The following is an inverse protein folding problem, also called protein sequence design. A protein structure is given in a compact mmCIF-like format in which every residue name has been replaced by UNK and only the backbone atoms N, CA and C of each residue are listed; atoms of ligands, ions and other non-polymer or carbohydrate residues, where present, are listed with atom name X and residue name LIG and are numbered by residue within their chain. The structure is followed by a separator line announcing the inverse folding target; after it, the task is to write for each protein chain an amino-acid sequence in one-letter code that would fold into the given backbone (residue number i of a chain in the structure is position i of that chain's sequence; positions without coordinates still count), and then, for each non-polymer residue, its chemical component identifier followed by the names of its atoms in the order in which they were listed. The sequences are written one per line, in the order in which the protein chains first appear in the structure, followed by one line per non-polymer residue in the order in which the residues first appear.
data_IF_807672276367
#
_entry.id   IF_807672276367
#
_cell.length_a   1.000
_cell.length_b   1.000
_cell.length_c   1.000
_cell.angle_alpha   90.00
_cell.angle_beta   90.00
_cell.angle_gamma   90.00
#
_symmetry.space_group_name_H-M   'P 1'
#
loop_
_entity.id
_entity.type
_entity.pdbx_description
1 polymer ?
#
# COMPACT_ATOMS: atom_id res chain seq x y z
N UNK A 1 -25.77 10.06 -10.52
CA UNK A 1 -26.25 9.47 -9.18
C UNK A 1 -26.14 8.50 -9.67
N UNK A 2 -25.03 6.93 -8.85
CA UNK A 2 -25.84 6.16 -8.66
C UNK A 2 -25.77 5.65 -7.38
N UNK A 3 -26.93 4.70 -6.99
CA UNK A 3 -27.70 4.05 -6.00
C UNK A 3 -27.34 2.90 -5.64
N UNK A 4 -26.31 2.56 -4.74
CA UNK A 4 -26.16 0.94 -4.07
C UNK A 4 -26.34 0.97 -2.75
N UNK A 5 -26.41 0.00 -2.50
CA UNK A 5 -26.38 -0.46 -0.62
C UNK A 5 -25.25 -1.37 -0.44
N UNK A 6 -24.57 -0.57 0.82
CA UNK A 6 -23.41 -1.09 1.48
C UNK A 6 -23.51 -1.75 2.97
N UNK A 7 -23.47 -3.09 2.87
CA UNK A 7 -23.77 -3.84 3.94
C UNK A 7 -25.71 -3.33 4.78
N UNK A 8 -26.18 -3.22 3.45
CA UNK A 8 -27.83 -2.57 3.54
C UNK A 8 -28.26 -1.19 3.79
N UNK A 9 -27.02 -0.48 3.79
CA UNK A 9 -27.50 1.16 3.96
C UNK A 9 -27.30 1.59 2.63
N UNK A 10 -28.51 2.15 1.84
CA UNK A 10 -28.04 3.18 0.72
C UNK A 10 -27.26 4.10 0.83
N UNK A 11 -26.46 4.25 -0.59
CA UNK A 11 -25.46 5.14 -1.01
C UNK A 11 -25.48 5.94 -2.15
N UNK A 12 -25.90 7.05 -2.21
CA UNK A 12 -25.66 7.88 -3.55
C UNK A 12 -24.61 8.19 -3.86
N UNK A 13 -23.84 8.04 -4.88
CA UNK A 13 -22.92 8.64 -4.93
C UNK A 13 -22.47 9.35 -6.73
N UNK A 14 -21.11 9.83 -7.28
CA UNK A 14 -21.34 10.12 -8.31
C UNK A 14 -20.82 9.23 -9.42
N UNK A 15 -21.35 9.08 -10.67
CA UNK A 15 -20.85 7.93 -11.78
C UNK A 15 -18.94 7.92 -11.51
N UNK A 16 -18.65 6.88 -11.47
CA UNK A 16 -16.96 6.38 -11.58
C UNK A 16 -16.37 6.56 -10.32
N UNK A 17 -17.03 6.72 -8.81
CA UNK A 17 -16.76 6.63 -7.51
C UNK A 17 -16.02 5.21 -6.97
N UNK A 18 -15.72 4.72 -6.75
CA UNK A 18 -14.86 3.35 -6.07
C UNK A 18 -16.15 2.98 -5.23
N UNK A 19 -16.32 1.04 -4.79
CA UNK A 19 -16.61 1.06 -3.82
C UNK A 19 -16.11 1.62 -2.48
N UNK A 20 -14.50 1.59 -2.13
CA UNK A 20 -14.14 2.12 -1.51
C UNK A 20 -14.20 3.90 -0.75
N UNK A 21 -14.43 4.55 -1.51
CA UNK A 21 -15.00 5.86 -1.71
C UNK A 21 -16.49 5.71 -1.12
N UNK A 22 -17.36 4.98 -1.80
CA UNK A 22 -18.61 4.85 -1.54
C UNK A 22 -18.92 4.52 0.32
N UNK A 23 -17.78 3.48 0.42
CA UNK A 23 -17.63 2.76 1.89
C UNK A 23 -17.14 4.09 2.72
N UNK A 24 -16.38 4.60 2.95
CA UNK A 24 -15.86 5.96 3.08
C UNK A 24 -16.70 6.67 3.53
N UNK A 25 -17.90 7.22 2.22
CA UNK A 25 -18.91 7.99 2.40
C UNK A 25 -19.82 7.99 3.70
N UNK A 26 -20.06 6.63 3.67
CA UNK A 26 -21.05 5.89 4.88
C UNK A 26 -20.21 5.47 6.38
N UNK A 27 -18.66 6.19 6.12
CA UNK A 27 -18.22 6.05 8.00
C UNK A 27 -17.38 4.61 8.18
N UNK A 28 -17.51 3.53 6.57
CA UNK A 28 -17.34 2.19 6.44
C UNK A 28 -16.25 1.99 6.62
N UNK A 29 -15.00 1.56 7.40
CA UNK A 29 -13.57 1.37 7.04
C UNK A 29 -13.66 -0.17 6.26
N UNK A 30 -12.98 0.12 5.12
CA UNK A 30 -12.32 -1.29 4.81
C UNK A 30 -10.54 -1.27 4.73
N UNK A 31 -9.87 -2.22 5.32
CA UNK A 31 -8.44 -2.18 4.95
C UNK A 31 -7.98 -2.47 4.01
N UNK A 32 -6.62 -1.15 3.65
CA UNK A 32 -5.97 -1.39 2.18
C UNK A 32 -4.56 -0.93 2.45
N UNK A 33 -3.42 -2.21 2.27
CA UNK A 33 -2.23 -1.31 1.58
C UNK A 33 -1.83 -0.72 0.79
N UNK A 34 -2.38 -0.71 -0.47
CA UNK A 34 -1.79 -0.22 -1.88
C UNK A 34 -2.64 0.84 -1.99
N UNK A 35 -3.78 1.04 -1.65
CA UNK A 35 -4.22 2.53 -2.20
C UNK A 35 -3.85 3.66 -1.08
N UNK A 36 -3.87 4.50 -1.59
CA UNK A 36 -3.50 6.01 -0.75
C UNK A 36 -3.77 7.21 -2.12
N UNK A 37 -4.66 8.02 -1.09
CA UNK A 37 -5.40 9.32 -1.88
C UNK A 37 -4.55 9.88 -2.80
N UNK A 38 -4.58 10.36 -3.98
CA UNK A 38 -4.37 11.09 -4.76
C UNK A 38 -2.76 9.97 -5.55
N UNK A 39 -3.11 9.29 -5.29
CA UNK A 39 -2.45 8.47 -6.12
C UNK A 39 -3.68 7.04 -6.75
N UNK A 40 -3.06 6.94 -8.41
CA UNK A 40 -3.93 6.42 -9.35
C UNK A 40 -4.18 4.62 -8.62
N UNK A 41 -5.46 4.43 -8.05
CA UNK A 41 -6.25 2.91 -7.85
C UNK A 41 -5.30 1.87 -8.55
N UNK A 42 -4.81 0.89 -7.54
CA UNK A 42 -3.19 -0.24 -8.17
C UNK A 42 -3.99 -1.36 -8.10
N UNK A 43 -4.69 -1.99 -7.15
CA UNK A 43 -5.70 -3.06 -6.56
C UNK A 43 -4.73 -4.53 -6.68
N UNK A 44 -3.22 -4.03 -6.26
CA UNK A 44 -2.51 -5.16 -5.72
C UNK A 44 -2.74 -5.75 -4.65
N UNK A 45 -2.64 -5.13 -3.28
CA UNK A 45 -2.35 -5.97 -2.73
C UNK A 45 -4.04 -6.63 -1.67
N UNK A 46 -5.09 -6.57 -2.56
CA UNK A 46 -6.29 -6.95 -2.75
C UNK A 46 -6.61 -7.25 -1.43
N UNK A 47 -6.41 -6.93 -0.12
CA UNK A 47 -7.02 -6.69 1.48
C UNK A 47 -8.16 -5.77 1.54
N UNK A 48 -8.34 -4.81 0.44
CA UNK A 48 -9.77 -3.81 0.04
C UNK A 48 -11.02 -5.21 -0.63
N UNK A 49 -10.82 -6.61 -0.66
CA UNK A 49 -11.75 -7.16 -0.90
C UNK A 49 -13.30 -7.06 -0.87
N UNK A 50 -14.43 -6.76 -1.32
CA UNK A 50 -15.42 -6.65 -0.89
C UNK A 50 -16.59 -7.86 -1.56
N UNK A 51 -17.55 -8.51 -1.24
CA UNK A 51 -18.09 -9.19 -2.05
C UNK A 51 -19.63 -8.47 -2.46
N UNK A 52 -20.07 -8.41 -3.65
CA UNK A 52 -21.08 -8.16 -4.56
C UNK A 52 -21.84 -9.35 -4.82
N UNK A 53 -22.79 -8.86 -5.30
CA UNK A 53 -24.01 -9.17 -5.50
C UNK A 53 -25.09 -9.81 -4.01
N UNK A 54 -25.82 -10.74 -5.21
CA UNK A 54 -26.88 -11.80 -4.19
C UNK A 54 -26.26 -13.38 -4.84
N UNK A 55 -26.11 -13.82 -3.48
CA UNK A 55 -25.61 -15.47 -3.42
C UNK A 55 -27.24 -16.23 -4.49
N UNK A 56 -26.63 -17.21 -5.29
CA UNK A 56 -25.24 -18.04 -5.19
C UNK A 56 -24.56 -17.10 -6.15
N UNK A 57 -24.92 -15.79 -6.72
CA UNK A 57 -24.29 -15.56 -7.96
C UNK A 57 -23.43 -14.56 -7.28
N UNK A 58 -22.99 -14.41 -5.84
CA UNK A 58 -22.53 -13.17 -5.43
C UNK A 58 -20.85 -13.29 -6.11
N UNK A 59 -19.90 -12.34 -5.87
CA UNK A 59 -17.77 -12.16 -6.04
C UNK A 59 -17.66 -11.78 -5.28
N UNK A 60 -16.48 -11.95 -5.21
CA UNK A 60 -15.59 -10.66 -4.45
C UNK A 60 -14.45 -10.33 -5.53
N UNK A 61 -14.55 -8.56 -5.38
CA UNK A 61 -13.84 -7.49 -6.01
C UNK A 61 -13.23 -7.32 -5.14
N UNK A 62 -12.03 -6.15 -5.75
CA UNK A 62 -11.08 -4.79 -5.35
C UNK A 62 -11.81 -3.51 -4.69
N UNK A 63 -12.09 -3.71 -4.02
CA UNK A 63 -13.15 -1.90 -3.78
C UNK A 63 -12.36 -0.75 -3.87
N UNK A 64 -11.42 -0.82 -3.80
CA UNK A 64 -10.56 0.48 -4.64
C UNK A 64 -10.54 0.73 -6.10
N UNK A 65 -10.40 -0.37 -7.16
CA UNK A 65 -10.71 -0.43 -8.55
C UNK A 65 -12.17 -0.64 -8.84
N UNK A 66 -13.22 -1.34 -8.12
CA UNK A 66 -14.52 -1.62 -8.61
C UNK A 66 -15.66 0.03 -8.70
N UNK A 67 -15.45 0.21 -9.66
CA UNK A 67 -16.87 1.62 -9.91
C UNK A 67 -17.93 0.96 -8.77
N UNK A 68 -18.62 1.72 -8.55
CA UNK A 68 -20.07 1.72 -8.18
C UNK A 68 -21.28 1.77 -9.58
N UNK A 69 -21.79 0.74 -8.83
CA UNK A 69 -23.10 0.02 -9.90
C UNK A 69 -24.27 0.75 -9.49
N UNK A 70 -25.35 1.14 -10.34
CA UNK A 70 -27.20 0.96 -9.76
C UNK A 70 -27.25 -0.31 -9.54
N UNK A 71 -28.22 -0.13 -8.20
CA UNK A 71 -28.51 -0.89 -7.60
C UNK A 71 -27.87 -2.42 -6.62
N UNK A 72 -26.45 -2.03 -6.90
CA UNK A 72 -25.39 -2.73 -6.36
C UNK A 72 -25.57 -2.97 -5.20
N UNK A 73 -25.28 -4.38 -4.46
CA UNK A 73 -24.97 -5.02 -2.80
C UNK A 73 -23.80 -5.16 -2.84
N UNK A 74 -23.26 -4.56 -1.68
CA UNK A 74 -22.35 -4.69 -1.37
C UNK A 74 -22.27 -5.15 0.42
N UNK A 75 -21.03 -6.24 0.72
CA UNK A 75 -20.87 -6.39 1.97
C UNK A 75 -19.10 -6.55 2.16
N UNK A 76 -19.32 -5.99 3.43
CA UNK A 76 -18.23 -5.44 3.68
C UNK A 76 -17.14 -6.72 4.56
N UNK A 77 -17.97 -7.21 5.39
CA UNK A 77 -17.80 -8.03 6.47
C UNK A 77 -17.85 -9.48 6.19
N UNK A 78 -18.46 -10.28 5.49
CA UNK A 78 -19.19 -11.59 4.86
C UNK A 78 -18.59 -12.62 5.29
N UNK A 79 -18.72 -13.38 5.89
CA UNK A 79 -17.67 -14.86 6.04
C UNK A 79 -16.72 -15.06 5.59
N UNK A 80 -17.33 -14.69 3.75
CA UNK A 80 -16.12 -15.13 2.44
C UNK A 80 -15.78 -14.11 2.40
N UNK A 81 -15.60 -12.76 2.54
CA UNK A 81 -14.83 -11.81 2.50
C UNK A 81 -13.96 -11.67 3.94
N UNK A 82 -14.08 -12.22 4.64
CA UNK A 82 -13.13 -12.17 6.21
C UNK A 82 -12.92 -13.23 6.10
N UNK A 83 -12.54 -14.32 5.63
CA UNK A 83 -11.82 -15.71 5.52
C UNK A 83 -10.71 -15.16 4.10
N UNK A 84 -11.21 -14.01 2.61
CA UNK A 84 -10.26 -13.93 2.12
C UNK A 84 -9.22 -12.79 2.19
N UNK A 85 -9.82 -12.31 3.77
CA UNK A 85 -8.55 -11.21 4.17
C UNK A 85 -7.56 -11.83 5.35
N UNK A 86 -8.25 -12.86 5.47
CA UNK A 86 -7.25 -13.73 6.80
C UNK A 86 -6.00 -14.36 5.46
N UNK A 87 -6.48 -15.26 4.14
CA UNK A 87 -6.00 -15.62 3.20
C UNK A 87 -4.62 -14.64 2.82
N UNK A 88 -5.21 -12.93 2.40
CA UNK A 88 -4.33 -12.52 2.22
C UNK A 88 -3.39 -12.13 2.88
N UNK A 89 -3.71 -11.84 4.39
CA UNK A 89 -2.51 -11.31 5.24
C UNK A 89 -1.93 -12.30 6.00
N UNK A 90 -1.99 -13.47 6.07
CA UNK A 90 -1.05 -14.90 6.26
C UNK A 90 -0.04 -15.02 5.04
N UNK A 91 -0.31 -14.84 3.57
CA UNK A 91 0.46 -14.60 2.54
C UNK A 91 1.32 -13.33 2.80
N UNK A 92 0.69 -12.50 3.26
CA UNK A 92 1.46 -11.15 3.41
C UNK A 92 2.92 -11.22 4.81
N UNK A 93 1.99 -11.71 5.79
CA UNK A 93 2.92 -12.03 7.30
C UNK A 93 3.94 -13.25 6.16
N UNK A 94 3.83 -14.34 5.57
CA UNK A 94 4.97 -15.25 5.22
C UNK A 94 6.31 -14.12 4.51
N UNK A 95 5.48 -13.54 3.42
CA UNK A 95 6.34 -12.12 2.77
C UNK A 95 7.37 -11.35 3.68
N UNK A 96 6.59 -10.61 4.35
CA UNK A 96 7.10 -9.91 5.09
C UNK A 96 6.64 -9.81 6.62
N UNK A 97 7.37 -10.90 6.87
CA UNK A 97 6.98 -10.99 8.77
C UNK A 97 7.68 -9.79 9.34
N UNK A 98 8.07 -9.41 9.39
CA UNK A 98 8.71 -7.94 10.15
C UNK A 98 8.01 -6.72 9.89
N UNK A 99 6.65 -6.98 9.01
CA UNK A 99 6.19 -5.24 8.88
C UNK A 99 5.48 -5.25 10.03
N UNK A 100 5.41 -4.14 11.14
CA UNK A 100 4.32 -3.90 11.63
C UNK A 100 3.08 -3.89 11.45
N UNK A 101 3.20 -2.83 10.33
CA UNK A 101 1.33 -2.62 9.67
C UNK A 101 1.05 -4.47 9.51
N UNK A 102 1.38 -5.02 8.51
CA UNK A 102 1.09 -6.02 8.29
C UNK A 102 0.44 -7.42 9.58
N UNK A 103 1.68 -7.06 10.80
CA UNK A 103 1.52 -7.93 11.87
C UNK A 103 0.17 -7.30 12.71
N UNK A 104 -0.04 -5.94 12.80
CA UNK A 104 -1.53 -5.25 13.33
C UNK A 104 -2.69 -5.91 12.44
N UNK A 105 -2.63 -5.34 11.35
CA UNK A 105 -3.72 -6.40 10.47
C UNK A 105 -3.68 -7.62 10.98
N UNK A 106 -3.03 -8.40 10.79
CA UNK A 106 -3.00 -9.45 10.96
C UNK A 106 -3.62 -10.43 12.27
N UNK A 107 -3.07 -9.61 13.00
CA UNK A 107 -3.83 -9.68 14.90
C UNK A 107 -5.00 -9.15 14.23
N UNK A 108 -5.52 -7.86 13.83
CA UNK A 108 -6.61 -7.86 13.92
C UNK A 108 -7.95 -8.47 13.30
N UNK A 109 -7.37 -9.18 12.26
CA UNK A 109 -7.97 -10.31 11.60
C UNK A 109 -7.94 -11.55 12.26
N UNK A 110 -7.54 -11.82 13.53
CA UNK A 110 -7.15 -13.08 14.22
C UNK A 110 -6.02 -14.13 13.25
N UNK A 111 -5.08 -13.81 12.32
CA UNK A 111 -4.17 -14.88 11.74
C UNK A 111 -3.31 -15.60 12.49
N UNK A 112 -4.37 -17.06 13.11
CA UNK A 112 -3.20 -17.54 14.34
C UNK A 112 -2.28 -18.64 13.89
N UNK A 113 -2.22 -18.78 12.42
CA UNK A 113 -1.53 -19.61 11.75
C UNK A 113 -1.04 -19.38 10.63
N UNK A 114 0.76 -19.40 10.47
CA UNK A 114 1.17 -19.43 9.01
C UNK A 114 1.71 -21.06 8.60
N UNK A 115 1.20 -20.79 7.64
CA UNK A 115 0.96 -22.28 7.08
C UNK A 115 2.31 -21.74 5.53
N UNK A 116 2.49 -20.67 5.34
CA UNK A 116 3.40 -20.67 4.21
C UNK A 116 4.95 -20.31 4.77
N UNK A 117 5.89 -20.44 3.67
CA UNK A 117 7.36 -20.57 4.03
C UNK A 117 7.59 -18.93 3.97
N UNK A 118 8.30 -18.39 5.09
CA UNK A 118 8.72 -16.86 5.60
C UNK A 118 9.60 -16.74 4.42
N UNK A 119 9.58 -15.87 3.92
CA UNK A 119 10.64 -15.08 2.99
C UNK A 119 11.68 -13.80 3.53
N UNK A 120 11.16 -13.48 4.43
CA UNK A 120 11.59 -12.24 5.28
C UNK A 120 11.75 -11.29 4.55
N UNK A 121 11.26 -10.70 3.65
CA UNK A 121 11.45 -9.79 2.39
C UNK A 121 11.16 -8.63 3.76
N UNK A 122 11.00 -7.10 2.86
CA UNK A 122 10.90 -5.94 3.45
C UNK A 122 10.03 -5.44 2.55
N UNK A 123 9.38 -5.64 1.84
CA UNK A 123 8.69 -5.34 0.75
C UNK A 123 7.44 -5.88 0.07
N UNK A 124 6.41 -5.34 0.47
CA UNK A 124 4.77 -5.96 -0.13
C UNK A 124 4.47 -5.73 -1.22
N UNK A 125 5.33 -4.82 -2.32
CA UNK A 125 5.06 -4.70 -3.72
C UNK A 125 4.07 -4.29 -3.99
N UNK A 126 3.37 -3.14 -2.78
CA UNK A 126 2.35 -2.53 -2.90
C UNK A 126 2.07 -1.49 -4.12
N UNK A 127 3.45 -0.96 -4.86
CA UNK A 127 3.32 -0.02 -5.70
C UNK A 127 3.18 1.26 -5.35
N UNK A 128 3.25 1.64 -3.81
CA UNK A 128 2.64 3.16 -3.49
C UNK A 128 4.28 3.96 -4.04
N UNK A 129 5.25 3.86 -3.64
CA UNK A 129 6.47 4.40 -4.04
C UNK A 129 6.82 4.81 -5.41
N UNK A 130 6.84 3.74 -6.47
CA UNK A 130 6.38 3.85 -8.00
C UNK A 130 5.52 4.46 -8.61
N UNK A 131 4.38 4.62 -7.89
CA UNK A 131 3.11 5.33 -8.21
C UNK A 131 3.04 6.86 -7.77
N UNK A 132 4.34 7.15 -6.26
CA UNK A 132 4.37 8.38 -5.85
C UNK A 132 5.20 9.38 -6.53
N UNK A 133 6.32 8.33 -7.10
CA UNK A 133 7.48 8.70 -7.87
C UNK A 133 7.21 9.19 -9.38
N UNK A 134 6.14 8.05 -10.01
CA UNK A 134 5.92 8.69 -11.27
C UNK A 134 5.04 9.83 -11.77
N UNK A 135 3.77 9.38 -10.67
CA UNK A 135 2.26 10.59 -10.64
C UNK A 135 2.38 11.84 -9.89
N UNK A 136 3.14 12.02 -8.69
CA UNK A 136 3.50 13.00 -7.77
C UNK A 136 4.64 13.63 -7.92
N UNK A 137 5.75 13.35 -8.27
CA UNK A 137 6.63 13.55 -8.48
C UNK A 137 7.59 13.89 -9.74
N UNK A 138 6.79 13.14 -11.03
CA UNK A 138 6.95 13.03 -12.51
C UNK A 138 8.56 12.79 -12.45
N UNK A 139 9.01 11.80 -11.69
CA UNK A 139 10.17 11.74 -11.67
C UNK A 139 10.76 10.49 -12.31
N UNK A 140 9.74 9.50 -11.96
CA UNK A 140 9.88 7.97 -12.76
C UNK A 140 11.01 7.19 -12.55
N UNK A 141 11.84 7.55 -11.68
CA UNK A 141 13.09 7.11 -11.17
C UNK A 141 13.42 5.57 -10.64
N UNK A 142 12.13 5.56 -9.96
CA UNK A 142 11.92 4.14 -9.75
C UNK A 142 10.83 3.26 -10.09
N UNK A 143 11.09 1.35 -10.07
CA UNK A 143 10.18 0.95 -11.34
C UNK A 143 9.94 -0.47 -10.86
N UNK A 144 9.35 -1.52 -10.96
CA UNK A 144 9.26 -2.93 -10.84
C UNK A 144 10.11 -3.64 -11.52
N UNK A 145 11.14 -4.16 -11.01
CA UNK A 145 11.56 -5.40 -12.04
C UNK A 145 11.71 -6.71 -11.79
N UNK A 146 11.98 -7.33 -12.56
CA UNK A 146 11.51 -9.04 -12.39
C UNK A 146 10.53 -9.47 -12.95
N UNK A 147 9.93 -10.15 -12.28
CA UNK A 147 9.23 -11.21 -12.64
C UNK A 147 8.52 -11.96 -11.41
N UNK A 148 7.38 -12.68 -10.81
CA UNK A 148 6.91 -13.90 -10.29
C UNK A 148 8.02 -13.41 -8.70
N UNK A 149 8.28 -14.37 -8.14
CA UNK A 149 9.04 -14.74 -6.93
C UNK A 149 10.25 -13.43 -6.94
N UNK A 150 10.88 -12.87 -8.12
CA UNK A 150 11.76 -12.46 -8.50
C UNK A 150 11.57 -11.06 -8.53
N UNK A 151 10.40 -10.17 -8.35
CA UNK A 151 9.49 -9.46 -8.41
C UNK A 151 10.17 -8.12 -7.27
N UNK A 152 10.89 -6.85 -7.51
CA UNK A 152 11.10 -6.10 -6.93
C UNK A 152 10.66 -5.10 -6.56
N UNK A 153 11.16 -3.61 -6.76
CA UNK A 153 11.43 -2.36 -6.60
C UNK A 153 12.63 -1.71 -6.41
N UNK A 154 12.80 -1.21 -7.62
CA UNK A 154 14.25 -0.58 -7.82
C UNK A 154 14.19 0.52 -8.88
N UNK A 155 15.72 0.75 -9.06
CA UNK A 155 15.99 1.84 -10.06
C UNK A 155 16.37 0.74 -11.76
N UNK A 156 16.32 1.57 -12.60
CA UNK A 156 16.84 0.59 -13.97
C UNK A 156 18.24 0.56 -13.42
N UNK A 157 18.79 -1.14 -14.02
CA UNK A 157 20.21 -1.86 -14.25
C UNK A 157 20.52 -1.31 -12.62
N UNK A 158 20.20 -0.82 -11.83
CA UNK A 158 20.57 -0.98 -10.21
C UNK A 158 21.73 -0.15 -10.14
N UNK A 159 21.21 1.37 -11.05
CA UNK A 159 22.58 2.21 -10.73
C UNK A 159 21.38 3.37 -10.43
N UNK A 160 22.08 4.34 -9.65
CA UNK A 160 21.52 6.13 -9.39
C UNK A 160 20.77 6.43 -10.65
N UNK A 161 19.34 6.44 -10.66
CA UNK A 161 18.65 7.25 -11.87
C UNK A 161 18.83 8.75 -11.91
N UNK A 162 19.30 9.40 -13.09
CA UNK A 162 19.73 10.67 -13.14
C UNK A 162 18.65 11.52 -12.54
N UNK A 163 17.07 10.74 -12.99
CA UNK A 163 15.39 11.69 -12.64
C UNK A 163 15.18 11.22 -11.29
N UNK A 164 15.82 10.81 -10.37
CA UNK A 164 15.84 10.99 -8.82
C UNK A 164 16.25 12.43 -8.37
N UNK A 165 15.07 13.16 -8.16
CA UNK A 165 14.91 14.34 -7.20
C UNK A 165 14.89 14.04 -5.97
N UNK A 166 15.88 13.03 -5.47
CA UNK A 166 15.85 12.43 -3.88
C UNK A 166 14.90 13.34 -2.48
N UNK A 167 13.53 13.58 -3.47
CA UNK A 167 12.25 14.12 -2.58
C UNK A 167 11.76 13.27 -1.34
N UNK A 168 12.34 11.62 -1.33
CA UNK A 168 11.95 11.51 0.12
C UNK A 168 10.43 10.96 -0.37
N UNK A 169 9.66 11.02 -0.82
CA UNK A 169 8.14 10.93 -1.58
C UNK A 169 8.04 8.87 -1.40
N UNK A 170 9.32 8.23 -2.02
CA UNK A 170 9.05 6.90 -2.08
C UNK A 170 8.92 6.25 -1.04
N UNK A 171 9.91 6.86 0.24
CA UNK A 171 9.78 6.31 1.08
C UNK A 171 8.29 6.70 2.20
N UNK A 172 7.97 7.80 2.14
CA UNK A 172 7.36 8.96 3.18
C UNK A 172 5.99 7.46 2.60
N UNK A 173 5.26 7.25 1.16
CA UNK A 173 4.03 6.75 0.84
C UNK A 173 4.37 5.26 1.44
N UNK A 174 5.62 4.60 1.38
CA UNK A 174 5.49 3.20 2.41
C UNK A 174 5.58 2.60 2.96
N UNK A 175 4.27 1.30 3.18
CA UNK A 175 3.74 1.02 4.61
C UNK A 175 5.02 0.33 5.54
N UNK A 176 5.59 -0.48 4.73
CA UNK A 176 6.74 -1.37 5.11
C UNK A 176 8.27 -0.67 6.01
N UNK A 177 8.06 0.97 4.85
CA UNK A 177 9.53 1.71 5.51
C UNK A 177 8.83 2.42 6.90
N UNK A 178 7.70 2.96 7.00
CA UNK A 178 7.62 3.78 8.04
C UNK A 178 7.83 3.18 9.51
N UNK A 179 8.15 1.83 9.39
CA UNK A 179 8.55 1.41 10.74
C UNK A 179 9.88 1.12 10.64
N UNK A 180 10.96 0.93 9.88
CA UNK A 180 11.93 0.73 9.96
C UNK A 180 13.01 2.09 9.51
N UNK A 181 12.13 3.28 9.25
CA UNK A 181 12.95 4.96 9.04
C UNK A 181 13.21 5.26 11.02
N UNK A 182 12.85 4.61 11.67
CA UNK A 182 13.27 4.68 13.16
C UNK A 182 14.84 4.73 13.70
N UNK A 183 15.55 5.62 13.25
CA UNK A 183 16.53 5.87 13.03
C UNK A 183 17.58 5.31 13.70
N UNK A 184 17.14 5.20 14.68
CA UNK A 184 18.68 3.87 15.82
C UNK A 184 19.47 3.32 15.14
N UNK A 185 19.63 2.31 14.01
CA UNK A 185 20.54 1.57 13.31
C UNK A 185 20.32 2.06 11.87
N UNK A 186 21.04 2.70 10.93
CA UNK A 186 20.81 2.88 9.65
C UNK A 186 21.20 2.07 8.53
N UNK A 187 22.28 1.15 9.31
CA UNK A 187 22.69 -0.41 8.46
C UNK A 187 21.65 -1.21 8.19
N UNK A 188 20.12 -1.18 9.08
CA UNK A 188 19.42 -2.10 9.15
C UNK A 188 17.70 -1.58 8.10
N UNK A 189 18.30 -0.34 7.56
CA UNK A 189 17.12 0.22 7.27
C UNK A 189 16.92 0.07 5.67
N UNK A 190 17.42 -1.41 5.28
CA UNK A 190 17.65 -1.32 3.49
C UNK A 190 16.06 -1.69 3.32
N UNK A 191 15.17 -1.48 3.13
CA UNK A 191 13.94 -2.51 2.08
C UNK A 191 14.80 -1.74 0.64
N UNK A 192 14.65 -2.56 -0.61
CA UNK A 192 14.81 -2.72 -1.90
C UNK A 192 14.52 -1.84 -2.59
N UNK A 193 13.74 -0.45 -2.13
CA UNK A 193 13.66 0.76 -2.98
C UNK A 193 14.55 2.03 -2.39
N UNK A 194 14.75 1.64 -0.85
CA UNK A 194 15.97 2.43 0.09
C UNK A 194 17.33 2.15 -0.48
N UNK A 195 17.62 0.65 -1.03
CA UNK A 195 19.02 0.47 -1.00
C UNK A 195 19.29 1.30 -2.00
N UNK A 196 18.62 1.07 -3.79
CA UNK A 196 18.82 1.47 -4.47
C UNK A 196 18.77 3.33 -4.70
N UNK A 197 18.02 3.94 -3.73
CA UNK A 197 18.13 5.32 -3.20
C UNK A 197 19.00 5.93 -2.38
N UNK A 198 20.28 4.84 -2.15
CA UNK A 198 20.38 4.58 -0.46
C UNK A 198 21.49 5.81 0.46
N UNK A 199 22.30 6.10 -0.68
CA UNK A 199 23.26 7.13 -0.04
C UNK A 199 22.73 8.83 0.14
N UNK A 200 21.88 9.55 -0.60
CA UNK A 200 21.39 10.85 0.20
C UNK A 200 20.30 10.84 1.46
N UNK A 201 20.01 10.02 1.55
CA UNK A 201 18.53 10.22 2.66
C UNK A 201 19.19 9.76 3.50
N UNK A 202 20.43 9.19 3.64
CA UNK A 202 20.70 8.31 5.10
C UNK A 202 22.17 9.15 5.61
N UNK A 203 22.53 10.49 4.83
CA UNK A 203 23.60 11.22 5.06
C UNK A 203 22.93 12.62 5.02
N UNK A 204 23.29 12.87 6.88
CA UNK A 204 22.52 14.23 7.35
C UNK A 204 22.91 15.10 6.74
N UNK A 205 24.19 15.62 6.09
CA UNK A 205 24.79 16.92 5.59
C UNK A 205 23.92 17.04 4.26
N UNK A 206 23.03 16.31 3.72
CA UNK A 206 22.80 16.07 2.43
C UNK A 206 21.13 16.26 2.47
N UNK A 207 20.67 16.59 3.69
CA UNK A 207 19.08 16.97 3.83
C UNK A 207 18.81 18.20 3.49
N UNK A 208 19.82 19.31 4.41
CA UNK A 208 19.50 20.53 4.23
C UNK A 208 19.93 21.09 2.48
N UNK A 209 20.60 20.02 2.02
CA UNK A 209 20.63 20.96 0.22
C UNK A 209 19.71 20.24 -0.81
N UNK A 210 18.43 19.32 0.14
CA UNK A 210 17.16 18.83 -0.73
C UNK A 210 15.84 19.17 -0.39
N UNK A 211 15.31 19.51 -1.63
CA UNK A 211 13.94 20.27 -1.23
C UNK A 211 12.89 18.59 -0.90
N UNK A 212 13.45 17.86 0.36
CA UNK A 212 12.72 17.15 1.28
C UNK A 212 11.75 18.33 1.97
N UNK A 213 12.17 19.65 2.22
CA UNK A 213 11.06 20.22 2.84
C UNK A 213 9.55 20.32 2.27
N UNK A 214 9.43 19.93 1.12
CA UNK A 214 8.45 20.15 0.46
C UNK A 214 7.11 19.21 0.89
N UNK A 215 8.27 17.70 1.13
CA UNK A 215 7.44 16.46 1.79
C UNK A 215 7.78 16.22 2.92
N UNK A 216 7.71 16.59 4.12
CA UNK A 216 7.98 16.32 5.88
C UNK A 216 7.94 14.51 5.50
N UNK A 217 9.25 14.32 5.48
CA UNK A 217 9.56 12.47 5.25
C UNK A 217 9.10 12.23 6.76
N UNK A 218 7.61 11.92 7.48
CA UNK A 218 7.03 11.69 8.84
C UNK A 218 8.31 10.47 9.54
N UNK A 219 9.33 9.88 8.60
CA UNK A 219 9.73 8.73 9.09
C UNK A 219 11.24 9.32 9.19
N UNK A 220 11.42 10.17 8.83
CA UNK A 220 12.66 10.92 9.01
C UNK A 220 12.79 12.52 10.28
N UNK A 221 12.76 11.80 11.41
CA UNK A 221 13.15 12.54 12.87
C UNK A 221 14.69 13.35 12.22
N UNK A 222 15.41 13.08 11.96
CA UNK A 222 16.27 13.93 11.56
C UNK A 222 16.55 15.03 11.26
N UNK A 223 15.14 16.21 11.09
CA UNK A 223 14.88 17.18 11.27
C UNK A 223 14.88 17.87 12.51
N UNK A 224 15.20 17.13 13.81
CA UNK A 224 15.01 17.59 15.16
C UNK A 224 16.32 18.17 16.21
N UNK A 225 17.19 17.89 15.65
CA UNK A 225 18.20 18.49 15.86
C UNK A 225 19.15 19.43 15.21
#
# INVERSE_FOLDING_TARGET
MITLTINGIPATVEPGTTLLEAARYLGIEIPTLCHMDGLTPYGACRLCVVEIGKAPASRLVSSCTFPAQEGLRVRTGSSRVTRARRMILELLLASCPQSKVVQDLASAYEVRMQRFRQRHESCILCGRCVRMCAEQMMAKAIGFRGRGEHRSIGTPFDVQSETCRFCGGCMYVCPACQLRCTFNEPEKAICGACANLSAPCLEKPKFDDLMCYMTPCVACEIQKD
#
